data_IF_167684795986
#
_entry.id   IF_167684795986
#
_cell.length_a   1.000
_cell.length_b   1.000
_cell.length_c   1.000
_cell.angle_alpha   90.00
_cell.angle_beta   90.00
_cell.angle_gamma   90.00
#
_symmetry.space_group_name_H-M   'P 1'
#
loop_
_entity.id
_entity.type
_entity.pdbx_description
1 polymer ?
#
# COMPACT_ATOMS: atom_id res chain seq x y z
N UNK A 1 -24.29 14.12 10.71
CA UNK A 1 -23.18 14.09 11.08
C UNK A 1 -22.54 13.26 9.49
N UNK A 2 -21.17 13.73 9.41
CA UNK A 2 -20.69 12.27 8.40
C UNK A 2 -20.68 10.97 9.05
N UNK A 3 -21.48 10.30 8.04
CA UNK A 3 -20.84 8.43 8.17
C UNK A 3 -19.75 8.34 8.54
N UNK A 4 -20.17 7.51 9.97
CA UNK A 4 -18.84 6.91 10.39
C UNK A 4 -17.74 6.43 9.01
N UNK A 5 -16.78 6.56 9.08
CA UNK A 5 -15.72 5.92 7.62
C UNK A 5 -15.36 4.96 8.00
N UNK A 6 -16.32 3.67 7.43
CA UNK A 6 -16.43 1.86 8.08
C UNK A 6 -15.17 1.78 7.35
N UNK A 7 -14.45 1.83 6.26
CA UNK A 7 -13.46 1.45 5.74
C UNK A 7 -11.78 2.47 5.36
N UNK A 8 -10.51 2.28 5.63
CA UNK A 8 -9.92 2.60 5.88
C UNK A 8 -9.50 3.19 4.72
N UNK A 9 -9.31 2.37 3.42
CA UNK A 9 -9.10 2.66 2.03
C UNK A 9 -9.93 3.59 1.51
N UNK A 10 -11.18 3.89 2.05
CA UNK A 10 -11.87 4.88 1.50
C UNK A 10 -11.49 6.64 2.08
N UNK A 11 -11.25 6.52 3.52
CA UNK A 11 -11.29 7.18 4.52
C UNK A 11 -9.88 8.33 4.01
N UNK A 12 -8.63 7.41 3.56
CA UNK A 12 -7.26 7.99 2.71
C UNK A 12 -7.58 8.45 1.37
N UNK A 13 -8.03 7.53 0.53
CA UNK A 13 -8.05 7.84 -0.91
C UNK A 13 -9.38 9.26 -1.68
N UNK A 14 -10.96 8.66 -0.12
CA UNK A 14 -11.60 9.57 -0.67
C UNK A 14 -11.62 11.07 -0.98
N UNK A 15 -11.59 11.78 0.06
CA UNK A 15 -10.98 12.92 0.00
C UNK A 15 -9.57 13.41 -0.95
N UNK A 16 -8.09 12.72 -1.30
CA UNK A 16 -7.67 12.61 -2.13
C UNK A 16 -8.40 12.89 -3.79
N UNK A 17 -8.64 11.64 -4.07
CA UNK A 17 -10.20 11.77 -5.17
C UNK A 17 -11.11 12.86 -5.63
N UNK A 18 -11.26 13.40 -5.00
CA UNK A 18 -12.47 14.39 -4.91
C UNK A 18 -11.34 15.85 -5.07
N UNK A 19 -10.68 16.06 -4.61
CA UNK A 19 -10.09 16.92 -4.57
C UNK A 19 -8.40 17.00 -5.56
N UNK A 20 -7.78 15.83 -5.92
CA UNK A 20 -7.11 15.78 -7.37
C UNK A 20 -6.88 14.46 -8.01
N UNK A 21 -8.18 13.93 -8.63
CA UNK A 21 -7.45 12.97 -9.22
C UNK A 21 -6.18 12.58 -10.12
N UNK A 22 -6.06 13.29 -10.54
CA UNK A 22 -4.95 13.52 -11.74
C UNK A 22 -3.64 14.05 -11.06
N UNK A 23 -3.34 14.21 -9.86
CA UNK A 23 -2.11 14.89 -9.09
C UNK A 23 -1.00 13.38 -8.82
N UNK A 24 0.11 13.77 -8.49
CA UNK A 24 0.86 12.80 -8.59
C UNK A 24 0.26 12.17 -7.14
N UNK A 25 0.42 10.96 -6.90
CA UNK A 25 0.18 10.19 -5.10
C UNK A 25 1.49 10.07 -4.64
N UNK A 26 2.12 8.77 -5.05
CA UNK A 26 3.32 7.95 -5.04
C UNK A 26 4.27 7.92 -6.30
N UNK A 27 5.25 8.51 -6.03
CA UNK A 27 6.40 8.40 -7.09
C UNK A 27 7.38 7.46 -6.09
N UNK A 28 7.72 6.35 -6.72
CA UNK A 28 8.63 5.49 -6.61
C UNK A 28 10.32 5.45 -7.27
N UNK A 29 11.21 5.57 -6.30
CA UNK A 29 13.01 5.48 -6.87
C UNK A 29 13.19 4.10 -6.11
N UNK A 30 13.88 3.67 -7.29
CA UNK A 30 15.21 2.54 -6.56
C UNK A 30 16.64 3.40 -7.07
N UNK A 31 17.12 3.60 -6.60
CA UNK A 31 18.55 4.21 -6.75
C UNK A 31 19.71 3.39 -6.72
N UNK A 32 19.49 1.63 -6.86
CA UNK A 32 20.44 0.21 -7.08
C UNK A 32 20.25 0.01 -8.49
N UNK A 33 18.73 0.33 -8.86
CA UNK A 33 18.19 -0.06 -10.57
C UNK A 33 18.23 1.65 -11.26
N UNK A 34 17.84 2.39 -10.65
CA UNK A 34 17.78 3.61 -11.55
C UNK A 34 16.15 3.34 -11.99
N UNK A 35 15.17 2.70 -11.41
CA UNK A 35 14.18 2.48 -11.44
C UNK A 35 13.39 4.03 -11.16
N UNK A 36 12.18 4.26 -11.57
CA UNK A 36 11.48 5.61 -11.56
C UNK A 36 9.90 5.21 -11.99
N UNK A 37 9.07 5.28 -11.53
CA UNK A 37 7.38 5.28 -11.86
C UNK A 37 6.72 6.40 -10.54
N UNK A 38 5.80 6.97 -10.92
CA UNK A 38 5.25 7.97 -10.70
C UNK A 38 3.51 7.37 -10.92
N UNK A 39 2.51 7.10 -9.67
CA UNK A 39 0.91 7.08 -10.33
C UNK A 39 0.63 8.06 -9.83
N UNK A 40 -0.60 8.64 -10.10
CA UNK A 40 -1.55 9.52 -10.31
C UNK A 40 -2.18 9.13 -8.78
N UNK A 41 -3.46 9.79 -7.72
CA UNK A 41 -4.49 9.39 -7.20
C UNK A 41 -5.35 8.27 -8.13
N UNK A 42 -5.36 8.55 -9.34
CA UNK A 42 -6.67 7.96 -10.25
C UNK A 42 -5.94 6.50 -9.99
N UNK A 43 -4.74 6.41 -10.48
CA UNK A 43 -3.82 4.88 -10.97
C UNK A 43 -3.93 4.24 -10.11
N UNK A 44 -3.64 4.62 -8.73
CA UNK A 44 -3.47 4.10 -7.36
C UNK A 44 -4.82 3.61 -6.74
N UNK A 45 -5.98 4.31 -6.94
CA UNK A 45 -7.02 3.68 -6.92
C UNK A 45 -7.39 2.76 -7.60
N UNK A 46 -7.39 2.67 -8.65
CA UNK A 46 -7.30 1.64 -9.60
C UNK A 46 -6.67 0.13 -9.36
N UNK A 47 -5.37 0.40 -9.33
CA UNK A 47 -4.77 -0.67 -8.68
C UNK A 47 -5.44 -1.39 -7.38
N UNK A 48 -5.18 -0.62 -6.22
CA UNK A 48 -5.99 -0.90 -5.04
C UNK A 48 -7.59 -1.20 -5.47
N UNK A 49 -8.31 -1.11 -6.25
CA UNK A 49 -9.45 -1.89 -6.73
C UNK A 49 -9.51 -3.37 -7.26
N UNK A 50 -8.47 -3.33 -8.62
CA UNK A 50 -7.94 -4.39 -8.83
C UNK A 50 -7.20 -5.68 -7.85
N UNK A 51 -6.88 -5.10 -6.70
CA UNK A 51 -6.92 -5.82 -5.72
C UNK A 51 -7.35 -6.24 -5.15
N UNK A 52 -8.30 -5.03 -4.42
CA UNK A 52 -9.69 -5.71 -3.73
C UNK A 52 -10.45 -6.39 -4.48
N UNK A 53 -10.53 -6.50 -5.65
CA UNK A 53 -10.99 -7.86 -6.66
C UNK A 53 -10.43 -8.67 -6.50
N UNK A 54 -9.18 -9.24 -6.25
CA UNK A 54 -8.39 -10.31 -6.33
C UNK A 54 -8.54 -10.90 -4.91
N UNK A 55 -8.52 -10.23 -4.09
CA UNK A 55 -8.97 -10.42 -2.76
C UNK A 55 -10.38 -11.28 -2.47
N UNK A 56 -11.07 -10.71 -3.15
CA UNK A 56 -12.77 -10.70 -2.80
C UNK A 56 -12.78 -11.94 -3.87
N UNK A 57 -12.61 -11.90 -5.22
CA UNK A 57 -13.01 -12.66 -6.66
C UNK A 57 -12.19 -14.11 -6.32
N UNK A 58 -10.71 -13.70 -6.77
CA UNK A 58 -9.79 -14.97 -6.79
C UNK A 58 -9.35 -15.50 -5.76
N UNK A 59 -9.11 -15.24 -4.45
CA UNK A 59 -9.16 -15.64 -3.06
C UNK A 59 -10.02 -15.71 -1.82
N UNK A 60 -11.38 -15.54 -2.25
CA UNK A 60 -12.46 -15.71 -1.63
C UNK A 60 -12.56 -15.22 -0.43
N UNK A 61 -11.56 -14.28 -0.05
CA UNK A 61 -11.48 -13.49 1.22
C UNK A 61 -12.28 -12.73 2.15
N UNK A 62 -13.18 -13.52 3.08
CA UNK A 62 -14.58 -12.89 3.11
C UNK A 62 -13.60 -11.45 4.17
N UNK A 63 -14.80 -10.37 4.31
CA UNK A 63 -14.32 -8.56 5.35
C UNK A 63 -14.14 -9.32 6.80
N UNK A 64 -13.03 -9.29 7.50
CA UNK A 64 -12.64 -9.65 8.80
C UNK A 64 -11.25 -10.27 8.40
N UNK A 65 -10.93 -11.23 7.42
CA UNK A 65 -10.12 -12.18 7.19
C UNK A 65 -8.55 -11.26 7.18
N UNK A 66 -7.78 -11.90 7.61
CA UNK A 66 -6.51 -11.73 7.99
C UNK A 66 -5.51 -11.49 7.02
N UNK A 67 -4.92 -10.94 6.12
CA UNK A 67 -3.54 -10.71 5.44
C UNK A 67 -2.35 -10.39 5.81
N UNK A 68 -1.33 -11.71 5.47
CA UNK A 68 0.44 -10.89 5.40
C UNK A 68 0.43 -10.23 4.90
N UNK A 69 0.89 -9.12 4.77
CA UNK A 69 1.78 -8.41 3.95
C UNK A 69 3.02 -8.17 3.60
N UNK A 70 3.79 -8.90 3.62
CA UNK A 70 5.36 -9.16 3.71
C UNK A 70 6.22 -8.62 2.74
N UNK A 71 5.68 -7.51 2.35
CA UNK A 71 6.20 -6.19 1.03
C UNK A 71 7.45 -5.29 1.36
N UNK A 72 8.08 -5.11 0.60
CA UNK A 72 8.86 -4.03 0.93
C UNK A 72 8.31 -2.77 0.69
N UNK A 73 9.02 -1.68 1.06
CA UNK A 73 8.00 -0.17 0.79
C UNK A 73 8.12 -0.07 -0.55
N UNK A 74 7.27 -0.25 -1.10
CA UNK A 74 7.44 -0.08 -2.67
C UNK A 74 5.76 0.55 -3.55
N UNK A 75 5.58 0.92 -4.19
CA UNK A 75 4.57 1.29 -4.65
C UNK A 75 3.35 0.13 -4.56
N UNK A 76 3.98 -1.33 -5.59
CA UNK A 76 3.10 -2.33 -5.62
C UNK A 76 2.51 -2.63 -4.07
N UNK A 77 3.09 -2.33 -3.24
CA UNK A 77 2.92 -2.31 -1.38
C UNK A 77 1.94 -1.92 -1.31
N UNK A 78 1.87 0.19 -1.49
CA UNK A 78 0.85 0.71 -1.59
C UNK A 78 -0.46 0.18 -2.02
N UNK A 79 -0.89 -0.21 -3.76
CA UNK A 79 -1.51 -0.67 -4.01
C UNK A 79 -2.23 -1.84 -3.38
N UNK A 80 -1.09 -3.29 -2.81
CA UNK A 80 -1.35 -4.15 -1.98
C UNK A 80 -2.70 -3.85 -0.78
N UNK A 81 -1.63 -2.61 0.14
CA UNK A 81 -2.30 -2.55 1.22
C UNK A 81 -3.58 -1.77 1.56
N UNK A 82 -3.94 -0.79 0.34
CA UNK A 82 -5.24 -0.08 -0.21
C UNK A 82 -6.21 -1.17 -0.54
N UNK A 83 -5.88 -2.57 -1.32
CA UNK A 83 -6.46 -3.54 -1.90
C UNK A 83 -7.24 -3.89 -0.82
N UNK A 84 -6.33 -5.02 0.16
CA UNK A 84 -6.77 -5.35 1.66
C UNK A 84 -7.35 -4.58 2.11
N UNK A 85 -7.52 -3.39 2.47
CA UNK A 85 -8.24 -2.80 3.43
C UNK A 85 -9.32 -2.52 2.73
N UNK A 86 -9.55 -1.94 1.45
CA UNK A 86 -10.21 -1.85 0.56
C UNK A 86 -11.53 -3.35 0.63
N UNK A 87 -10.85 -4.18 0.70
CA UNK A 87 -11.93 -5.46 0.45
C UNK A 87 -12.58 -5.72 1.83
N UNK A 88 -11.57 -5.41 2.63
CA UNK A 88 -12.14 -5.44 4.33
C UNK A 88 -11.33 -6.55 5.17
N UNK A 89 -9.97 -6.47 5.10
CA UNK A 89 -9.20 -7.80 5.32
C UNK A 89 -8.21 -6.43 6.34
N UNK A 90 -7.81 -7.32 7.60
CA UNK A 90 -6.87 -6.93 8.38
C UNK A 90 -5.65 -7.36 8.05
N UNK A 91 -4.50 -6.23 7.95
CA UNK A 91 -3.01 -6.34 7.51
C UNK A 91 -2.33 -7.04 8.82
N UNK A 92 -1.24 -7.61 8.82
CA UNK A 92 -0.34 -8.34 9.39
C UNK A 92 1.09 -8.19 8.82
N UNK A 93 2.23 -7.31 9.51
CA UNK A 93 2.98 -7.46 8.38
C UNK A 93 4.05 -8.00 8.64
N UNK A 94 3.96 -9.06 9.66
CA UNK A 94 5.10 -10.41 10.24
C UNK A 94 4.32 -11.45 9.96
N UNK A 95 4.81 -12.83 9.65
CA UNK A 95 4.19 -13.95 9.36
C UNK A 95 3.17 -13.85 10.62
N UNK A 96 2.07 -14.31 10.17
CA UNK A 96 0.90 -15.37 11.01
C UNK A 96 0.07 -16.35 10.94
N UNK A 97 -0.06 -17.46 11.56
CA UNK A 97 -0.28 -18.49 11.23
C UNK A 97 -2.15 -18.33 11.21
N UNK A 98 -2.18 -17.43 11.42
CA UNK A 98 -4.22 -17.38 11.27
C UNK A 98 -4.00 -16.18 10.24
N UNK A 99 -3.09 -15.77 9.00
CA UNK A 99 -3.71 -15.55 7.49
C UNK A 99 -4.02 -16.40 6.78
N UNK A 100 -5.02 -15.74 6.03
CA UNK A 100 -5.71 -16.36 5.43
C UNK A 100 -5.39 -16.30 3.82
N UNK A 101 -4.59 -14.99 3.77
CA UNK A 101 -3.67 -14.75 2.02
C UNK A 101 -2.24 -14.53 2.60
N UNK A 102 -1.66 -14.46 1.85
CA UNK A 102 0.09 -14.02 1.86
C UNK A 102 0.10 -13.04 0.83
N UNK A 103 0.59 -11.67 0.75
CA UNK A 103 1.65 -11.30 -0.06
C UNK A 103 2.84 -10.91 0.01
N UNK A 104 3.18 -11.76 -0.69
CA UNK A 104 4.98 -11.67 -0.44
C UNK A 104 5.59 -11.34 -1.33
N UNK A 105 7.17 -11.14 -1.34
CA UNK A 105 8.08 -11.47 -2.88
C UNK A 105 8.98 -13.02 -2.75
N UNK A 106 9.44 -13.11 -4.04
CA UNK A 106 9.86 -14.63 -3.85
C UNK A 106 10.85 -15.05 -2.91
N UNK A 107 11.28 -14.17 -2.50
CA UNK A 107 12.54 -14.36 -1.22
C UNK A 107 11.40 -15.03 -0.08
N UNK A 108 10.21 -14.80 0.24
CA UNK A 108 9.80 -14.72 1.06
C UNK A 108 8.78 -15.35 1.51
N UNK A 109 8.70 -16.99 0.51
CA UNK A 109 8.02 -17.64 0.58
C UNK A 109 7.76 -18.64 1.40
N UNK A 110 9.30 -18.47 1.92
CA UNK A 110 9.02 -19.69 3.03
C UNK A 110 8.30 -19.80 4.19
N UNK A 111 8.59 -18.45 4.62
CA UNK A 111 7.79 -17.12 5.36
C UNK A 111 6.59 -17.72 5.83
N UNK A 112 5.86 -17.97 4.82
CA UNK A 112 4.12 -18.26 4.20
C UNK A 112 3.75 -19.55 4.39
N UNK A 113 4.93 -20.70 4.58
CA UNK A 113 4.71 -21.86 3.56
C UNK A 113 3.01 -22.81 4.13
N UNK A 114 2.81 -22.08 5.42
CA UNK A 114 1.46 -22.70 5.94
C UNK A 114 0.39 -21.38 5.73
N UNK A 115 0.15 -20.58 4.51
CA UNK A 115 -0.72 -19.60 4.79
C UNK A 115 -1.58 -20.82 3.55
N UNK A 116 -2.93 -20.52 3.72
CA UNK A 116 -3.92 -20.99 2.62
C UNK A 116 -3.60 -20.73 0.91
N UNK A 117 -4.09 -19.43 1.11
CA UNK A 117 -3.27 -18.93 -0.16
C UNK A 117 -2.32 -17.51 -0.48
N UNK A 118 -1.73 -17.61 -1.35
CA UNK A 118 -0.41 -16.87 -1.38
C UNK A 118 -0.58 -16.17 -2.79
N UNK A 119 -0.29 -15.13 -3.07
CA UNK A 119 0.39 -14.04 -3.77
C UNK A 119 1.67 -13.28 -3.85
N UNK A 120 2.44 -14.03 -4.91
CA UNK A 120 3.84 -13.54 -5.08
C UNK A 120 4.27 -12.44 -5.79
N UNK A 121 4.87 -11.46 -5.58
CA UNK A 121 5.12 -9.97 -6.08
C UNK A 121 6.97 -9.91 -6.99
N UNK A 122 6.65 -9.65 -8.13
CA UNK A 122 8.08 -9.49 -8.55
C UNK A 122 8.96 -8.19 -8.33
N UNK A 123 7.70 -7.36 -7.52
CA UNK A 123 7.87 -5.77 -7.50
C UNK A 123 8.22 -5.05 -8.57
N UNK A 124 9.06 -5.84 -9.86
CA UNK A 124 9.10 -5.43 -11.60
C UNK A 124 8.32 -3.68 -11.39
N UNK A 125 9.10 -2.72 -11.73
CA UNK A 125 8.36 -1.11 -12.26
C UNK A 125 7.66 -1.30 -13.18
N UNK A 126 7.28 -2.47 -13.89
CA UNK A 126 6.23 -2.54 -15.13
C UNK A 126 5.13 -3.39 -15.08
N UNK A 127 5.61 -4.23 -14.03
CA UNK A 127 4.58 -5.41 -13.90
C UNK A 127 5.05 -6.62 -14.09
N UNK A 128 5.75 -6.91 -14.77
CA UNK A 128 6.46 -8.15 -15.15
C UNK A 128 6.65 -9.38 -14.19
N UNK A 129 5.77 -10.23 -14.77
CA UNK A 129 5.35 -11.30 -13.61
C UNK A 129 6.69 -12.21 -13.63
N UNK A 130 6.41 -13.02 -12.29
CA UNK A 130 7.22 -13.71 -11.99
C UNK A 130 6.91 -15.40 -12.93
N UNK A 131 8.43 -15.89 -12.79
CA UNK A 131 8.64 -17.38 -13.53
C UNK A 131 8.63 -18.51 -11.75
N UNK A 132 8.57 -19.57 -13.03
CA UNK A 132 9.03 -20.78 -11.76
C UNK A 132 8.53 -20.78 -10.68
N UNK A 133 7.16 -20.24 -10.12
CA UNK A 133 6.52 -20.16 -8.99
C UNK A 133 5.59 -21.69 -8.56
N UNK A 134 5.92 -21.55 -7.17
CA UNK A 134 5.70 -23.24 -6.47
C UNK A 134 3.63 -23.35 -7.06
N UNK A 135 3.22 -24.40 -6.90
CA UNK A 135 1.92 -24.73 -7.25
C UNK A 135 1.17 -23.81 -6.10
N UNK A 136 0.44 -23.68 -6.55
CA UNK A 136 -1.00 -23.12 -5.29
C UNK A 136 -0.19 -21.22 -5.42
N UNK A 137 0.64 -21.05 -5.29
CA UNK A 137 0.94 -19.41 -5.70
C UNK A 137 0.67 -18.98 -6.72
N UNK A 138 -0.43 -17.73 -7.02
CA UNK A 138 -0.16 -16.45 -7.61
C UNK A 138 1.06 -15.32 -8.20
N UNK A 139 0.75 -15.70 -9.38
CA UNK A 139 1.61 -14.41 -10.09
C UNK A 139 0.55 -13.12 -9.96
N UNK A 140 0.88 -12.24 -8.54
CA UNK A 140 0.10 -10.94 -8.23
C UNK A 140 -0.18 -10.24 -9.47
N UNK A 141 1.74 -10.12 -10.90
CA UNK A 141 1.61 -9.09 -11.64
C UNK A 141 0.85 -9.24 -13.23
N UNK A 142 0.26 -10.56 -12.65
CA UNK A 142 -0.67 -11.33 -14.04
C UNK A 142 -2.09 -11.25 -13.60
N UNK A 143 -2.03 -11.62 -12.43
CA UNK A 143 -3.55 -11.77 -12.26
C UNK A 143 -4.36 -10.46 -12.00
N UNK A 144 -3.84 -9.88 -11.18
CA UNK A 144 -4.26 -8.08 -11.34
C UNK A 144 -4.63 -7.84 -12.53
N UNK A 145 -4.33 -8.00 -13.72
CA UNK A 145 -4.62 -7.64 -15.10
C UNK A 145 -6.42 -7.73 -15.15
N UNK A 146 -6.46 -8.80 -14.89
CA UNK A 146 -7.95 -9.22 -15.45
C UNK A 146 -9.08 -8.79 -14.59
N UNK A 147 -8.59 -8.30 -13.53
CA UNK A 147 -9.97 -7.77 -11.86
C UNK A 147 -10.40 -6.77 -12.48
N UNK A 148 -11.48 -6.15 -12.41
CA UNK A 148 -11.85 -4.76 -12.35
C UNK A 148 -11.28 -3.73 -11.62
N UNK A 149 -11.35 -2.32 -12.04
CA UNK A 149 -11.25 -1.58 -11.76
C UNK A 149 -11.72 -0.70 -10.57
N UNK A 150 -13.09 -1.19 -10.80
CA UNK A 150 -13.84 -0.64 -9.69
C UNK A 150 -14.22 -1.66 -8.73
N UNK A 151 -14.70 -0.98 -6.96
CA UNK A 151 -14.97 -1.60 -5.65
C UNK A 151 -15.50 -1.00 -4.92
N UNK A 152 -16.55 -1.60 -4.65
CA UNK A 152 -17.58 -1.45 -3.33
C UNK A 152 -16.99 -1.56 -1.92
N UNK A 153 -16.41 -1.08 -0.96
CA UNK A 153 -16.09 -0.72 0.13
C UNK A 153 -16.77 -1.90 0.98
N UNK A 154 -16.26 -3.10 1.64
CA UNK A 154 -16.96 -3.61 2.68
C UNK A 154 -16.16 -3.97 3.85
N UNK A 155 -16.80 -4.56 5.00
CA UNK A 155 -16.08 -4.74 6.42
C UNK A 155 -16.16 -3.37 6.99
N UNK A 156 -16.39 -4.17 8.92
CA UNK A 156 -16.12 -3.29 9.54
C UNK A 156 -14.77 -3.89 10.83
N UNK A 157 -14.14 -3.56 11.07
CA UNK A 157 -13.33 -4.56 12.05
C UNK A 157 -11.48 -3.94 12.58
N UNK A 158 -11.02 -4.94 12.87
CA UNK A 158 -9.36 -4.18 12.68
C UNK A 158 -8.82 -3.94 10.75
N UNK A 159 -8.24 -3.11 11.17
CA UNK A 159 -7.16 -3.20 9.83
C UNK A 159 -6.27 -3.21 9.97
N UNK A 160 -5.67 -3.09 10.92
CA UNK A 160 -3.96 -2.98 10.86
C UNK A 160 -3.37 -3.69 12.33
N UNK A 161 -2.55 -4.71 11.84
CA UNK A 161 -2.14 -5.74 13.38
C UNK A 161 -3.28 -5.09 14.84
N UNK A 162 -4.40 -5.65 14.68
CA UNK A 162 -5.56 -5.35 15.75
C UNK A 162 -5.84 -4.36 15.76
N UNK A 163 -5.84 -3.21 15.50
CA UNK A 163 -6.31 -1.89 15.51
C UNK A 163 -7.39 -1.70 14.20
N UNK A 164 -8.29 -1.08 15.08
CA UNK A 164 -9.50 -1.17 14.23
C UNK A 164 -9.17 0.15 13.52
N UNK A 165 -9.84 0.21 12.12
CA UNK A 165 -9.88 1.14 11.02
C UNK A 165 -10.19 2.46 11.84
N UNK A 166 -10.89 2.78 12.63
CA UNK A 166 -11.13 4.30 13.30
C UNK A 166 -9.75 4.83 14.08
N UNK A 167 -9.19 3.50 14.89
CA UNK A 167 -7.22 4.04 15.62
C UNK A 167 -6.46 4.18 14.55
N UNK A 168 -6.71 3.47 13.49
CA UNK A 168 -5.54 3.59 12.51
C UNK A 168 -6.11 5.05 11.73
N UNK A 169 -7.53 5.22 11.32
CA UNK A 169 -7.34 6.71 10.91
C UNK A 169 -6.96 8.39 11.71
N UNK A 170 -7.14 7.59 12.88
CA UNK A 170 -6.84 8.45 14.11
C UNK A 170 -5.01 8.52 14.36
N UNK A 171 -4.90 7.63 14.10
CA UNK A 171 -2.92 7.33 14.60
C UNK A 171 -2.53 8.29 13.40
N UNK A 172 -2.59 7.31 11.84
CA UNK A 172 -2.40 8.74 10.43
C UNK A 172 -2.43 10.03 10.42
N UNK A 173 -3.37 10.22 11.37
CA UNK A 173 -3.49 11.90 11.54
C UNK A 173 -3.05 12.51 12.51
N UNK A 174 -2.99 12.11 13.30
CA UNK A 174 -2.20 12.32 14.55
C UNK A 174 -0.96 12.66 13.94
N UNK A 175 -0.28 11.50 13.75
CA UNK A 175 1.06 11.63 13.22
C UNK A 175 1.47 12.79 11.71
N UNK A 176 0.44 12.70 10.93
CA UNK A 176 0.04 13.78 9.77
C UNK A 176 0.46 15.20 10.91
N UNK A 177 -0.19 15.07 11.82
CA UNK A 177 -0.02 16.87 12.42
C UNK A 177 1.08 17.35 13.42
N UNK A 178 1.44 15.93 13.96
CA UNK A 178 2.52 16.28 14.85
C UNK A 178 3.66 16.29 13.94
N UNK A 179 4.16 15.98 12.74
CA UNK A 179 4.57 16.30 11.46
C UNK A 179 4.38 17.89 10.75
N UNK A 180 3.12 18.47 10.87
CA UNK A 180 2.78 19.67 10.24
C UNK A 180 2.55 19.21 8.72
N UNK A 181 2.20 18.22 7.98
CA UNK A 181 1.87 17.70 7.11
C UNK A 181 0.86 18.38 6.41
N UNK A 182 0.68 19.05 5.11
CA UNK A 182 -0.56 19.36 4.98
C UNK A 182 -0.33 18.86 3.17
N UNK A 183 -1.77 18.77 2.43
CA UNK A 183 -2.55 18.68 0.91
C UNK A 183 -1.33 18.94 0.38
N UNK A 184 -1.18 19.62 0.18
CA UNK A 184 0.51 20.20 -1.26
C UNK A 184 1.79 19.76 -0.50
N UNK A 185 1.80 18.84 0.34
CA UNK A 185 3.16 18.75 0.72
C UNK A 185 3.90 17.42 0.08
N UNK A 186 5.14 17.59 -0.34
CA UNK A 186 5.48 16.39 -1.35
C UNK A 186 6.89 15.99 -0.93
N UNK A 187 6.24 14.59 0.06
CA UNK A 187 6.99 14.20 0.96
C UNK A 187 8.54 13.04 0.54
N UNK A 188 9.32 13.40 0.78
CA UNK A 188 10.54 12.13 0.26
C UNK A 188 11.18 10.93 1.49
N UNK A 189 10.98 9.85 1.14
CA UNK A 189 10.84 9.20 2.23
C UNK A 189 12.06 7.95 1.79
N UNK A 190 12.97 7.44 2.87
CA UNK A 190 13.63 6.16 2.58
C UNK A 190 13.79 5.20 3.55
N UNK A 191 12.12 5.18 4.72
CA UNK A 191 11.87 4.70 5.63
C UNK A 191 11.08 3.36 5.26
N UNK A 192 11.05 2.19 5.47
CA UNK A 192 10.51 1.06 5.71
C UNK A 192 9.05 0.95 6.30
N UNK A 193 8.55 0.09 6.29
CA UNK A 193 7.19 -0.31 6.86
C UNK A 193 6.71 -1.26 7.48
N UNK A 194 7.84 -1.68 8.19
CA UNK A 194 8.21 -3.44 8.82
C UNK A 194 7.43 -3.34 9.72
N UNK A 195 6.64 -2.33 11.02
CA UNK A 195 5.65 -2.00 11.69
C UNK A 195 4.77 -1.18 11.32
N UNK A 196 3.54 -1.54 12.03
CA UNK A 196 2.51 -0.86 11.93
C UNK A 196 2.75 0.93 12.03
N UNK A 197 3.32 1.30 13.32
CA UNK A 197 3.52 2.35 13.37
C UNK A 197 4.17 2.98 12.52
N UNK A 198 5.63 2.26 11.76
CA UNK A 198 6.46 2.74 10.90
C UNK A 198 5.82 2.82 9.73
N UNK A 199 4.89 2.11 9.68
CA UNK A 199 3.66 1.80 8.81
C UNK A 199 2.46 3.79 8.14
N UNK A 200 2.26 3.29 9.72
CA UNK A 200 1.56 4.97 10.08
C UNK A 200 1.98 6.22 9.60
N UNK A 201 3.30 6.27 10.22
CA UNK A 201 4.21 7.53 9.78
C UNK A 201 4.74 7.50 8.68
N UNK A 202 5.31 6.57 7.84
CA UNK A 202 6.06 6.63 6.60
C UNK A 202 4.92 6.65 5.45
N UNK A 203 3.57 6.31 5.74
CA UNK A 203 3.06 6.19 4.07
C UNK A 203 1.61 6.45 4.92
N UNK A 204 1.01 6.36 5.87
CA UNK A 204 -0.56 6.33 6.19
C UNK A 204 -0.55 8.17 6.05
N UNK A 205 -0.05 8.59 7.51
CA UNK A 205 -0.02 10.39 7.61
C UNK A 205 0.32 10.68 6.28
N UNK A 206 0.88 10.31 5.07
CA UNK A 206 0.78 11.18 4.28
C UNK A 206 -0.33 11.34 3.43
N UNK A 207 -1.01 10.03 3.17
CA UNK A 207 -1.97 9.79 2.51
C UNK A 207 -3.37 10.56 3.42
N UNK A 208 -3.30 10.67 4.99
CA UNK A 208 -4.28 10.91 5.31
C UNK A 208 -4.58 12.39 5.76
N UNK A 209 -3.04 12.97 5.46
CA UNK A 209 -2.86 14.85 5.16
C UNK A 209 -3.98 14.88 3.45
N UNK A 210 -3.56 14.08 2.63
CA UNK A 210 -4.13 14.73 1.53
C UNK A 210 -2.64 14.76 0.78
N UNK A 211 -1.09 14.68 1.23
CA UNK A 211 -0.14 14.46 0.51
C UNK A 211 0.46 13.46 -0.35
N UNK A 212 1.52 13.77 -1.01
CA UNK A 212 1.99 12.90 -1.71
C UNK A 212 3.15 12.84 -1.71
N UNK A 213 3.60 11.21 -2.09
CA UNK A 213 4.98 10.39 -1.28
C UNK A 213 5.77 10.48 -2.36
N UNK A 214 6.95 10.80 -2.58
CA UNK A 214 8.47 9.61 -2.78
C UNK A 214 8.81 9.06 -2.03
N UNK A 215 9.06 7.92 -2.58
CA UNK A 215 9.63 6.94 -1.72
C UNK A 215 10.93 5.73 -2.75
N UNK A 216 11.82 6.15 -1.62
CA UNK A 216 13.16 5.79 -2.32
C UNK A 216 13.54 4.78 -1.52
N UNK A 217 13.81 3.69 -2.41
CA UNK A 217 14.48 2.72 -2.06
C UNK A 217 16.07 2.63 -2.95
N UNK A 218 16.83 1.99 -1.69
CA UNK A 218 18.85 2.08 -1.63
C UNK A 218 18.81 3.65 -1.85
N UNK A 219 18.72 4.56 -1.64
CA UNK A 219 18.66 5.78 -1.78
C UNK A 219 20.28 6.06 -1.52
N UNK A 220 20.67 6.61 -2.48
CA UNK A 220 22.25 7.30 -2.89
C UNK A 220 22.13 8.51 -2.55
N UNK A 221 23.13 9.39 -1.67
CA UNK A 221 23.28 10.27 -1.09
C UNK A 221 23.26 11.84 -1.98
N UNK A 222 24.06 11.53 -2.99
CA UNK A 222 23.60 12.70 -3.98
C UNK A 222 22.38 12.57 -5.36
N UNK A 223 22.04 11.20 -5.19
CA UNK A 223 20.84 11.26 -6.21
C UNK A 223 19.55 12.02 -5.45
N UNK A 224 19.53 11.64 -3.92
CA UNK A 224 18.64 12.51 -2.97
C UNK A 224 18.72 13.86 -2.88
N UNK A 225 19.85 14.41 -2.96
CA UNK A 225 19.93 15.72 -2.82
C UNK A 225 19.47 16.32 -4.40
N UNK A 226 19.70 15.77 -5.70
CA UNK A 226 19.46 16.63 -6.46
C UNK A 226 17.87 16.31 -6.81
N UNK A 227 17.05 15.18 -6.20
CA UNK A 227 15.43 14.63 -5.89
C UNK A 227 14.97 15.83 -5.62
N UNK A 228 15.27 16.34 -4.16
CA UNK A 228 14.71 17.40 -3.60
C UNK A 228 14.42 18.49 -4.26
N UNK A 229 14.59 19.06 -5.38
CA UNK A 229 15.03 19.75 -6.30
C UNK A 229 14.07 19.57 -7.67
N UNK A 230 13.46 18.17 -7.99
CA UNK A 230 12.90 17.93 -9.36
C UNK A 230 12.20 17.49 -9.17
N UNK A 231 11.76 16.61 -7.73
CA UNK A 231 10.26 16.58 -7.52
C UNK A 231 9.86 17.56 -6.06
N UNK A 232 10.44 18.91 -6.57
CA UNK A 232 9.69 19.69 -5.49
C UNK A 232 9.11 19.39 -4.08
N UNK A 233 10.52 18.82 -3.12
CA UNK A 233 10.51 17.80 -1.81
C UNK A 233 10.00 19.34 -1.11
N UNK A 234 9.35 19.19 -0.42
CA UNK A 234 8.66 19.96 0.58
C UNK A 234 9.00 19.50 2.34
N UNK A 235 8.74 18.02 2.33
CA UNK A 235 9.17 17.41 3.80
C UNK A 235 10.50 16.32 3.08
N UNK A 236 10.57 15.63 4.46
CA UNK A 236 11.55 14.69 4.16
C UNK A 236 11.52 13.76 5.98
N UNK A 237 11.53 13.13 5.27
CA UNK A 237 11.79 11.81 6.88
C UNK A 237 11.93 10.91 6.76
#
# INVERSE_FOLDING_TARGET
MPSPVDNLTDALLGPILAADPAGPRVTYYDDATGERIELSASTLANWAAKTANMVRDEFALEPGGKVAVLLPAHWQSVAVLLGVWWAGGEVVLSPDADAELAFVTADRLDDVADVPEVAALSLDAFGKGLSDLPLGVADYATSIRVHGDQFRSAGTGSALEGRSVADTIDAARASAKNVELVSTDRVLSSRTWDTADELIDGLLAVLAAGASLVQVAHPDAEATARRVGTEKVTKQF
#
